data_IF_430890025125
#
_entry.id   IF_430890025125
#
_cell.length_a   1.000
_cell.length_b   1.000
_cell.length_c   1.000
_cell.angle_alpha   90.00
_cell.angle_beta   90.00
_cell.angle_gamma   90.00
#
_symmetry.space_group_name_H-M   'P 1'
#
loop_
_entity.id
_entity.type
_entity.pdbx_description
1 polymer ?
#
# COMPACT_ATOMS: atom_id res chain seq x y z
N UNK A 1 -6.03 15.29 -1.95
CA UNK A 1 -6.63 14.58 -1.89
C UNK A 1 -7.13 14.39 -0.67
N UNK A 2 -8.85 13.72 -0.52
CA UNK A 2 -9.05 13.78 1.00
C UNK A 2 -8.55 12.12 1.50
N UNK A 3 -9.07 12.54 2.69
CA UNK A 3 -8.60 10.95 3.40
C UNK A 3 -9.53 9.72 3.11
N UNK A 4 -11.20 9.80 2.41
CA UNK A 4 -11.36 8.56 1.87
C UNK A 4 -11.21 8.54 0.53
N UNK A 5 -10.54 9.78 -0.21
CA UNK A 5 -10.17 9.12 -1.74
C UNK A 5 -8.41 8.11 -1.27
N UNK A 6 -7.70 8.89 -0.09
CA UNK A 6 -6.96 8.06 0.11
C UNK A 6 -7.16 6.62 0.43
N UNK A 7 -7.89 6.44 1.28
CA UNK A 7 -8.55 4.96 2.13
C UNK A 7 -8.89 3.99 1.15
N UNK A 8 -9.82 4.76 -0.42
CA UNK A 8 -10.12 3.96 -1.46
C UNK A 8 -9.40 3.25 -1.91
N UNK A 9 -8.16 4.24 -2.45
CA UNK A 9 -6.96 4.13 -3.41
C UNK A 9 -6.19 2.85 -2.93
N UNK A 10 -5.81 3.22 -1.58
CA UNK A 10 -5.69 1.92 -0.81
C UNK A 10 -6.05 0.59 -0.71
N UNK A 11 -7.76 0.34 -0.31
CA UNK A 11 -8.26 -0.49 -0.15
C UNK A 11 -7.91 -1.26 -2.03
N UNK A 12 -8.28 -0.42 -3.28
CA UNK A 12 -8.30 -0.51 -4.40
C UNK A 12 -6.50 -1.47 -4.49
N UNK A 13 -5.68 -0.79 -4.45
CA UNK A 13 -4.38 -1.39 -4.80
C UNK A 13 -4.24 -2.85 -3.35
N UNK A 14 -5.07 -2.93 -2.88
CA UNK A 14 -4.77 -3.97 -1.32
C UNK A 14 -5.26 -5.11 -2.32
N UNK A 15 -6.39 -4.90 -2.88
CA UNK A 15 -6.73 -5.61 -3.54
C UNK A 15 -6.67 -6.23 -4.87
N UNK A 16 -6.10 -5.32 -5.77
CA UNK A 16 -4.68 -5.81 -6.86
C UNK A 16 -3.54 -6.29 -6.51
N UNK A 17 -3.64 -6.57 -5.33
CA UNK A 17 -2.05 -7.32 -4.51
C UNK A 17 -2.60 -8.52 -4.14
N UNK A 18 -4.03 -8.81 -4.32
CA UNK A 18 -4.52 -9.95 -3.65
C UNK A 18 -5.20 -11.16 -4.49
N UNK A 19 -5.55 -10.35 -5.64
CA UNK A 19 -6.21 -11.06 -6.76
C UNK A 19 -4.61 -11.56 -7.64
N UNK A 20 -3.36 -10.75 -8.04
CA UNK A 20 -2.21 -11.26 -7.98
C UNK A 20 -1.64 -12.36 -7.40
N UNK A 21 -1.72 -11.95 -5.72
CA UNK A 21 -0.87 -13.47 -5.25
C UNK A 21 -2.17 -14.77 -5.11
N UNK A 22 -3.34 -14.28 -5.23
CA UNK A 22 -3.94 -15.73 -5.37
C UNK A 22 -4.07 -16.25 -6.66
N UNK A 23 -3.57 -16.02 -7.49
CA UNK A 23 -3.20 -16.17 -8.88
C UNK A 23 -1.66 -17.06 -8.61
N UNK A 24 -0.77 -16.08 -8.06
CA UNK A 24 0.77 -16.82 -8.49
C UNK A 24 0.83 -17.64 -7.15
N UNK A 25 0.09 -17.61 -5.77
CA UNK A 25 0.71 -18.35 -4.85
C UNK A 25 2.15 -17.50 -4.20
N UNK A 26 2.49 -16.53 -4.75
CA UNK A 26 3.93 -16.14 -4.45
C UNK A 26 3.75 -15.78 -3.01
N UNK A 27 3.51 -15.33 -2.13
CA UNK A 27 3.15 -15.67 -0.83
C UNK A 27 2.02 -16.09 -0.02
N UNK A 28 2.53 -16.82 1.18
CA UNK A 28 1.63 -17.73 1.99
C UNK A 28 0.69 -16.65 2.53
N UNK A 29 -0.52 -15.85 2.34
CA UNK A 29 -1.46 -15.18 2.98
C UNK A 29 -1.30 -15.62 4.37
N UNK A 30 -1.60 -14.85 5.75
CA UNK A 30 -1.59 -14.65 6.88
C UNK A 30 -0.02 -14.91 7.43
N UNK A 31 0.91 -14.77 6.83
CA UNK A 31 2.13 -14.60 7.22
C UNK A 31 2.61 -13.35 7.34
N UNK A 32 3.54 -13.25 8.20
CA UNK A 32 4.47 -11.60 8.44
C UNK A 32 4.40 -11.15 6.94
N UNK A 33 5.19 -11.62 5.97
CA UNK A 33 5.86 -11.46 4.87
C UNK A 33 4.30 -10.79 3.70
N UNK A 34 3.44 -11.81 4.37
CA UNK A 34 1.85 -11.09 3.23
C UNK A 34 1.67 -9.53 3.66
N UNK A 35 2.10 -9.36 5.26
CA UNK A 35 1.86 -7.95 6.04
C UNK A 35 2.77 -7.17 5.36
N UNK A 36 4.15 -7.86 5.29
CA UNK A 36 4.73 -6.60 5.03
C UNK A 36 5.02 -6.07 3.87
N UNK A 37 4.20 -6.95 2.76
CA UNK A 37 3.92 -6.43 1.31
C UNK A 37 2.66 -6.21 1.24
N UNK A 38 2.09 -6.23 2.20
CA UNK A 38 0.76 -4.92 2.10
C UNK A 38 0.91 -3.92 3.02
N UNK A 39 1.93 -3.52 3.58
CA UNK A 39 2.47 -2.34 4.40
C UNK A 39 2.86 -1.75 3.16
N UNK A 40 4.18 -2.66 2.49
CA UNK A 40 4.84 -1.98 1.56
C UNK A 40 3.83 -1.24 0.16
N UNK A 41 3.05 -2.29 -0.31
CA UNK A 41 1.76 -1.46 -1.05
C UNK A 41 1.10 -0.38 -0.43
N UNK A 42 0.82 -0.07 1.08
CA UNK A 42 0.24 0.89 1.44
C UNK A 42 1.26 2.49 1.60
N UNK A 43 2.33 2.14 1.60
CA UNK A 43 3.52 3.26 1.62
C UNK A 43 3.62 3.43 0.25
N UNK A 44 3.53 2.40 -0.98
CA UNK A 44 3.68 2.97 -2.28
C UNK A 44 2.41 4.09 -2.25
N UNK A 45 1.38 3.92 -2.48
CA UNK A 45 -0.44 4.69 -2.15
C UNK A 45 0.07 5.96 -2.31
N UNK A 46 0.99 5.81 -0.31
CA UNK A 46 1.24 7.45 0.28
C UNK A 46 2.21 8.07 -0.65
N UNK A 47 2.90 7.28 -0.75
CA UNK A 47 4.22 8.66 -2.29
C UNK A 47 3.74 8.86 -3.36
N UNK A 48 2.34 8.28 -3.92
CA UNK A 48 2.02 8.76 -4.99
C UNK A 48 1.08 9.82 -4.76
N UNK A 49 0.25 9.31 -3.55
CA UNK A 49 -0.50 10.85 -2.99
C UNK A 49 0.17 12.02 -2.87
N UNK A 50 1.22 11.53 -1.96
CA UNK A 50 2.51 12.88 -1.85
C UNK A 50 2.45 13.53 -3.14
N UNK A 51 2.95 12.88 -4.27
CA UNK A 51 3.32 13.14 -5.23
C UNK A 51 2.44 14.22 -6.52
N UNK A 52 1.27 13.47 -5.89
CA UNK A 52 -0.20 14.07 -6.75
C UNK A 52 -0.65 15.54 -5.88
N UNK A 53 -0.48 15.65 -4.66
CA UNK A 53 -0.61 16.61 -4.28
C UNK A 53 -0.04 17.90 -3.66
N UNK A 54 1.50 17.27 -4.39
CA UNK A 54 2.65 18.53 -4.15
C UNK A 54 2.74 18.65 -2.57
N UNK A 55 2.74 17.82 -1.79
CA UNK A 55 3.15 17.59 -0.44
C UNK A 55 3.60 16.67 -0.10
N UNK A 56 4.94 16.58 0.43
CA UNK A 56 5.99 15.77 1.17
C UNK A 56 5.94 15.32 2.64
N UNK A 57 5.65 14.77 3.05
CA UNK A 57 5.29 14.36 4.62
C UNK A 57 6.47 12.85 4.83
N UNK A 58 7.23 13.20 5.49
CA UNK A 58 8.19 11.83 5.77
C UNK A 58 7.50 10.72 6.51
N UNK A 59 7.20 9.41 5.61
CA UNK A 59 6.56 8.21 5.88
C UNK A 59 7.50 7.82 7.22
N UNK A 60 6.20 6.79 7.98
CA UNK A 60 6.97 6.41 9.33
C UNK A 60 8.14 5.51 8.94
N UNK A 61 7.45 4.63 7.79
CA UNK A 61 8.53 3.57 7.18
C UNK A 61 10.00 4.32 6.96
N UNK A 62 10.73 5.84 6.96
CA UNK A 62 11.69 6.17 6.53
C UNK A 62 12.34 6.73 7.77
N UNK A 63 11.64 6.85 9.05
CA UNK A 63 12.32 7.65 10.37
C UNK A 63 12.83 5.56 11.38
N UNK A 64 14.03 5.31 10.93
CA UNK A 64 14.25 3.92 11.53
C UNK A 64 14.65 4.26 13.02
#
# INVERSE_FOLDING_TARGET
MTKGELDNATRRALNILDGWNDVTGAVQKGTGWYYELQSIIEYAVKCGAQAASGVHEQLESEGG
#
